data_IF_908228441617
#
_entry.id   IF_908228441617
#
_cell.length_a   1.000
_cell.length_b   1.000
_cell.length_c   1.000
_cell.angle_alpha   90.00
_cell.angle_beta   90.00
_cell.angle_gamma   90.00
#
_symmetry.space_group_name_H-M   'P 1'
#
loop_
_entity.id
_entity.type
_entity.pdbx_description
1 polymer ?
#
# COMPACT_ATOMS: atom_id res chain seq x y z
N UNK A 1 17.84 -1.93 -11.53
CA UNK A 1 17.12 -1.02 -11.66
C UNK A 1 15.68 -1.70 -11.47
N UNK A 2 15.21 -2.42 -10.63
CA UNK A 2 13.92 -3.05 -10.29
C UNK A 2 14.25 -2.59 -8.52
N UNK A 3 15.13 -2.49 -8.02
CA UNK A 3 15.30 -2.36 -6.86
C UNK A 3 14.48 -0.65 -6.10
N UNK A 4 14.23 0.15 -6.69
CA UNK A 4 13.85 1.30 -6.25
C UNK A 4 12.79 1.24 -5.47
N UNK A 5 11.65 0.32 -5.59
CA UNK A 5 10.54 0.38 -5.09
C UNK A 5 10.57 -0.44 -3.69
N UNK A 6 10.92 -1.18 -3.74
CA UNK A 6 11.72 -2.47 -3.01
C UNK A 6 12.37 -1.77 -1.59
N UNK A 7 13.41 -0.92 -1.96
CA UNK A 7 14.27 0.32 -0.89
C UNK A 7 13.39 1.59 -0.05
N UNK A 8 12.53 1.88 -1.19
CA UNK A 8 12.01 2.89 -0.51
C UNK A 8 10.98 2.09 0.32
N UNK A 9 10.56 1.58 0.27
CA UNK A 9 9.26 0.66 1.32
C UNK A 9 9.96 0.43 2.41
N UNK A 10 11.44 -0.32 2.16
CA UNK A 10 12.27 -0.48 3.21
C UNK A 10 12.46 0.81 4.23
N UNK A 11 12.91 1.84 3.17
CA UNK A 11 13.06 3.08 4.07
C UNK A 11 12.43 3.66 5.16
N UNK A 12 11.03 3.53 4.43
CA UNK A 12 9.57 4.02 5.06
C UNK A 12 9.06 3.19 6.04
N UNK A 13 9.30 2.06 5.95
CA UNK A 13 9.02 0.77 7.01
C UNK A 13 10.02 1.26 8.17
N UNK A 14 11.43 1.29 8.30
CA UNK A 14 11.97 1.57 9.64
C UNK A 14 11.94 2.61 10.47
N UNK A 15 11.12 3.37 10.07
CA UNK A 15 10.26 4.82 11.03
C UNK A 15 8.79 4.08 11.29
N UNK A 16 8.98 4.49 12.65
CA UNK A 16 7.60 4.22 13.41
C UNK A 16 6.83 5.64 12.99
N UNK A 17 5.94 4.98 12.16
CA UNK A 17 4.99 5.98 11.06
C UNK A 17 3.44 4.97 11.38
N UNK A 18 2.59 5.93 11.48
CA UNK A 18 1.30 5.41 11.08
C UNK A 18 1.15 4.61 9.97
N UNK A 19 0.27 3.57 9.27
CA UNK A 19 0.28 2.61 8.36
C UNK A 19 -0.33 4.05 6.98
N UNK A 20 -1.41 4.30 7.16
CA UNK A 20 -1.91 5.11 6.56
C UNK A 20 -0.54 6.35 5.85
N UNK A 21 0.26 6.74 6.77
CA UNK A 21 1.09 7.86 5.90
C UNK A 21 2.25 7.20 5.60
N UNK A 22 2.76 6.10 5.93
CA UNK A 22 3.55 5.37 4.90
C UNK A 22 3.16 5.01 3.60
N UNK A 23 1.86 4.58 3.64
CA UNK A 23 1.09 4.76 2.37
C UNK A 23 1.35 5.81 1.05
N UNK A 24 0.49 7.00 1.76
CA UNK A 24 0.83 8.47 1.20
C UNK A 24 2.20 8.49 1.03
N UNK A 25 3.08 8.15 1.61
CA UNK A 25 4.52 9.06 1.18
C UNK A 25 5.19 8.09 0.15
N UNK A 26 4.95 6.96 -0.06
CA UNK A 26 5.55 5.86 -0.81
C UNK A 26 5.04 6.44 -1.81
N UNK A 27 3.48 6.67 -2.08
CA UNK A 27 2.60 7.14 -3.63
C UNK A 27 3.26 8.30 -3.99
N UNK A 28 3.03 9.18 -3.17
CA UNK A 28 3.46 10.97 -3.55
C UNK A 28 5.36 10.57 -3.88
N UNK A 29 6.24 9.74 -3.25
CA UNK A 29 7.37 9.62 -3.36
C UNK A 29 7.56 9.50 -4.83
N UNK A 30 6.87 8.40 -5.26
CA UNK A 30 6.84 7.79 -6.61
C UNK A 30 6.35 8.21 -7.65
N UNK A 31 5.27 9.22 -7.41
CA UNK A 31 4.69 10.39 -9.00
C UNK A 31 5.61 11.54 -8.57
N UNK A 32 6.22 11.58 -7.85
CA UNK A 32 7.32 12.74 -7.92
C UNK A 32 8.21 12.63 -8.20
N UNK A 33 8.88 11.39 -8.23
CA UNK A 33 10.38 11.34 -8.60
C UNK A 33 10.45 10.20 -9.69
N UNK A 34 9.35 9.63 -10.69
CA UNK A 34 9.25 8.99 -11.61
C UNK A 34 8.14 9.32 -12.64
N UNK A 35 7.49 10.36 -12.19
CA UNK A 35 6.42 11.46 -13.23
C UNK A 35 5.47 10.35 -14.03
N UNK A 36 4.99 9.49 -13.36
CA UNK A 36 4.44 8.41 -14.22
C UNK A 36 2.75 8.74 -14.62
N UNK A 37 2.11 8.18 -15.45
CA UNK A 37 0.67 8.41 -15.61
C UNK A 37 -0.41 8.25 -14.33
N UNK A 38 0.03 7.79 -13.30
CA UNK A 38 -0.25 7.28 -12.51
C UNK A 38 0.10 6.05 -11.40
N UNK A 39 -0.14 6.59 -10.10
CA UNK A 39 0.58 5.57 -9.07
C UNK A 39 -0.78 4.72 -7.87
N UNK A 40 -0.68 3.64 -7.94
CA UNK A 40 -1.38 3.04 -7.12
C UNK A 40 -0.67 2.13 -5.87
N UNK A 41 -0.47 2.38 -4.63
CA UNK A 41 -0.14 1.56 -3.59
C UNK A 41 -1.15 0.97 -2.55
N UNK A 42 -0.91 -0.25 -2.15
CA UNK A 42 -2.23 -1.10 -1.34
C UNK A 42 -1.14 -1.90 -0.50
N UNK A 43 -1.25 -1.25 1.11
CA UNK A 43 -0.43 -1.74 2.28
C UNK A 43 -1.07 -2.86 2.71
N UNK A 44 -1.27 -4.20 2.95
CA UNK A 44 -1.53 -4.79 3.72
C UNK A 44 -0.23 -5.21 5.03
N UNK A 45 -0.97 -4.92 6.23
CA UNK A 45 0.16 -5.29 7.63
C UNK A 45 -1.11 -5.70 8.65
N UNK A 46 -0.30 -6.49 9.56
CA UNK A 46 -0.86 -7.10 10.96
C UNK A 46 0.01 -6.77 11.77
N UNK A 47 -0.51 -5.81 12.75
CA UNK A 47 -0.18 -5.07 13.91
C UNK A 47 -0.15 -6.43 15.03
N UNK A 48 1.12 -6.32 16.14
CA UNK A 48 1.66 -7.06 16.55
C UNK A 48 0.71 -6.04 18.30
N UNK A 49 0.28 -5.66 18.10
CA UNK A 49 -0.41 -4.86 19.62
C UNK A 49 -1.79 -5.12 18.96
N UNK A 50 -2.38 -5.66 18.42
CA UNK A 50 -3.87 -6.36 17.83
C UNK A 50 -3.69 -7.79 18.17
N UNK A 51 -2.34 -8.72 18.42
CA UNK A 51 -2.60 -9.58 18.16
C UNK A 51 -1.98 -10.23 19.95
N UNK A 52 -1.66 -9.36 20.55
CA UNK A 52 -1.09 -9.88 22.12
C UNK A 52 -1.94 -8.72 23.03
N UNK A 53 -2.70 -7.88 22.75
CA UNK A 53 -4.19 -7.29 23.86
C UNK A 53 -5.19 -7.36 23.25
N UNK A 54 -5.84 -8.11 23.72
CA UNK A 54 -8.06 -7.91 23.84
C UNK A 54 -8.33 -8.33 23.35
N UNK A 55 -7.96 -8.62 21.85
CA UNK A 55 -9.37 -8.94 20.80
C UNK A 55 -8.73 -10.31 20.29
N UNK A 56 -8.70 -11.41 20.42
CA UNK A 56 -8.66 -12.39 19.91
C UNK A 56 -9.14 -12.38 18.68
N UNK A 57 -9.18 -11.77 17.89
CA UNK A 57 -9.22 -11.80 16.05
C UNK A 57 -8.24 -12.16 15.34
N UNK A 58 -7.65 -13.45 15.62
CA UNK A 58 -6.50 -13.84 14.73
C UNK A 58 -7.22 -13.69 13.37
N UNK A 59 -5.74 -12.75 12.52
CA UNK A 59 -6.17 -12.69 10.99
C UNK A 59 -6.63 -11.42 10.83
N UNK A 60 -6.78 -10.21 11.46
CA UNK A 60 -7.04 -9.06 11.45
C UNK A 60 -5.78 -7.79 10.73
N UNK A 61 -6.10 -7.92 9.65
CA UNK A 61 -4.82 -7.40 8.81
C UNK A 61 -5.60 -5.43 8.06
N UNK A 62 -4.61 -4.75 8.37
CA UNK A 62 -4.92 -3.07 7.96
C UNK A 62 -4.73 -2.76 6.61
N UNK A 63 -5.64 -3.08 5.84
CA UNK A 63 -5.07 -2.27 4.14
C UNK A 63 -5.56 -0.99 4.06
N UNK A 64 -4.90 0.17 3.80
CA UNK A 64 -4.20 1.16 3.77
C UNK A 64 -3.99 1.20 1.72
N UNK A 65 -4.85 2.06 1.61
CA UNK A 65 -4.62 2.63 -0.38
C UNK A 65 -4.59 3.89 -0.52
N UNK A 66 -3.63 4.40 -1.45
CA UNK A 66 -3.51 5.53 -2.10
C UNK A 66 -2.95 5.23 -3.44
N UNK A 67 -4.25 5.66 -4.03
CA UNK A 67 -3.99 6.37 -5.80
C UNK A 67 -3.80 7.39 -6.34
N UNK A 68 -3.12 7.54 -7.35
CA UNK A 68 -2.78 9.04 -8.01
C UNK A 68 -2.90 8.95 -9.68
N UNK A 69 -2.95 10.01 -10.29
CA UNK A 69 -3.17 10.04 -11.85
C UNK A 69 -4.30 8.94 -12.40
N UNK A 70 -3.42 8.29 -13.32
CA UNK A 70 -4.25 7.19 -14.06
C UNK A 70 -5.54 6.28 -12.77
N UNK A 71 -4.81 6.04 -11.85
CA UNK A 71 -5.32 4.71 -11.13
C UNK A 71 -6.74 5.58 -10.52
N UNK A 72 -6.49 7.38 -10.01
CA UNK A 72 -7.48 7.59 -9.47
C UNK A 72 -8.63 8.09 -10.34
N UNK A 73 -8.19 8.86 -11.93
CA UNK A 73 -8.88 9.75 -12.02
C UNK A 73 -9.48 8.53 -13.62
N UNK A 74 -9.22 7.37 -13.83
CA UNK A 74 -10.14 6.43 -14.10
C UNK A 74 -10.74 5.02 -13.33
N UNK A 75 -12.15 5.04 -12.90
CA UNK A 75 -12.36 4.06 -12.41
C UNK A 75 -12.62 2.51 -13.35
N UNK A 76 -12.19 2.37 -14.55
CA UNK A 76 -11.72 1.09 -15.27
C UNK A 76 -10.39 0.63 -14.94
N UNK A 77 -9.69 1.51 -14.90
CA UNK A 77 -8.03 1.09 -14.33
C UNK A 77 -7.50 0.75 -13.35
N UNK A 78 -8.65 1.69 -12.05
CA UNK A 78 -8.93 1.36 -10.64
C UNK A 78 -9.53 -0.05 -10.55
N UNK A 79 -10.23 -0.52 -11.27
CA UNK A 79 -11.12 -1.82 -10.98
C UNK A 79 -10.35 -3.02 -11.58
N UNK A 80 -9.77 -2.72 -12.40
CA UNK A 80 -8.50 -4.11 -12.97
C UNK A 80 -7.44 -4.55 -12.02
N UNK A 81 -6.96 -3.29 -11.31
CA UNK A 81 -6.03 -3.62 -10.49
C UNK A 81 -6.85 -4.02 -8.98
N UNK A 82 -7.58 -3.27 -8.69
CA UNK A 82 -8.19 -3.85 -7.34
C UNK A 82 -8.63 -5.45 -7.51
N UNK A 83 -9.08 -5.15 -8.77
CA UNK A 83 -9.54 -7.22 -9.15
C UNK A 83 -8.29 -7.91 -8.80
N UNK A 84 -7.16 -7.52 -9.82
CA UNK A 84 -5.51 -8.38 -9.56
C UNK A 84 -5.13 -8.77 -8.15
N UNK A 85 -5.21 -7.15 -7.08
CA UNK A 85 -4.92 -7.71 -6.21
C UNK A 85 -5.79 -8.42 -5.12
N UNK A 86 -7.17 -8.55 -5.02
CA UNK A 86 -8.13 -9.46 -4.97
C UNK A 86 -7.99 -10.86 -5.20
N UNK A 87 -7.26 -11.14 -6.31
CA UNK A 87 -7.14 -12.70 -7.40
C UNK A 87 -6.20 -12.83 -5.95
N UNK A 88 -5.05 -12.55 -6.03
CA UNK A 88 -3.65 -12.98 -4.93
C UNK A 88 -3.85 -13.11 -3.85
N UNK A 89 -5.44 -12.66 -3.20
CA UNK A 89 -5.36 -12.86 -1.66
C UNK A 89 -5.97 -14.07 -1.24
N UNK A 90 -6.58 -15.02 -2.35
CA UNK A 90 -7.10 -15.97 -2.19
C UNK A 90 -6.19 -17.33 -2.85
N UNK A 91 -4.92 -17.15 -2.52
CA UNK A 91 -3.88 -18.14 -3.20
C UNK A 91 -2.85 -18.36 -1.72
#
# INVERSE_FOLDING_TARGET
MLDTPARLVDICAKSLQIQEKMTVQIADTLQQVLLPKGVAVVIEASHGCMTTRGIHKPGTSLVTSRMLGAFRDDPSTRREFMSIISQKRNE
#
